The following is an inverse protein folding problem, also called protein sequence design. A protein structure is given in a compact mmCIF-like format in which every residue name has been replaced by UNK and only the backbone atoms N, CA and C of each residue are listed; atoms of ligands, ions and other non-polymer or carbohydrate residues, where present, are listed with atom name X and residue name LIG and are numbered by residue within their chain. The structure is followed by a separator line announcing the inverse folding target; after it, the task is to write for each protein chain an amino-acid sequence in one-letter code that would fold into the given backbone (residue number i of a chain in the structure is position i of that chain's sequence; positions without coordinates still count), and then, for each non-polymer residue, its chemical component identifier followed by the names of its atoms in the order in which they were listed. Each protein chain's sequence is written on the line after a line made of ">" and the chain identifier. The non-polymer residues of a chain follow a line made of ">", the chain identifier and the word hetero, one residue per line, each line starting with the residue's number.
data_IF_263854681115
#
_entry.id   IF_263854681115
#
_cell.length_a   1.000
_cell.length_b   1.000
_cell.length_c   1.000
_cell.angle_alpha   90.00
_cell.angle_beta   90.00
_cell.angle_gamma   90.00
#
_symmetry.space_group_name_H-M   'P 1'
#
loop_
_entity.id
_entity.type
_entity.pdbx_description
1 polymer ?
#
# COMPACT_ATOMS: atom_id res chain seq x y z
N UNK A 1 -0.63 -59.97 -62.17
CA UNK A 1 -0.21 -58.78 -61.81
C UNK A 1 -0.77 -57.94 -60.54
N UNK A 2 -0.77 -57.66 -59.64
CA UNK A 2 -1.37 -56.72 -59.03
C UNK A 2 -0.40 -55.66 -58.32
N UNK A 3 -0.70 -54.33 -58.72
CA UNK A 3 0.34 -53.31 -58.02
C UNK A 3 -0.03 -52.67 -56.89
N UNK A 4 0.49 -52.82 -56.12
CA UNK A 4 0.52 -51.93 -54.62
C UNK A 4 0.74 -50.54 -54.79
N UNK A 5 0.45 -49.41 -54.26
CA UNK A 5 0.77 -48.21 -54.16
C UNK A 5 1.25 -47.86 -53.03
N UNK A 6 2.10 -47.47 -52.69
CA UNK A 6 2.30 -46.85 -51.06
C UNK A 6 2.38 -45.73 -50.99
N UNK A 7 1.59 -45.60 -49.96
CA UNK A 7 1.55 -43.85 -49.64
C UNK A 7 2.64 -43.86 -48.18
N UNK A 8 3.48 -42.83 -48.45
CA UNK A 8 4.20 -42.45 -47.39
C UNK A 8 3.61 -41.51 -46.51
N UNK A 9 2.90 -41.23 -45.45
CA UNK A 9 2.34 -40.64 -44.64
C UNK A 9 3.81 -39.48 -44.10
N UNK A 10 3.56 -38.83 -44.40
CA UNK A 10 4.72 -37.64 -43.51
C UNK A 10 4.67 -37.22 -42.36
N UNK A 11 4.91 -37.67 -41.18
CA UNK A 11 4.85 -36.66 -39.63
C UNK A 11 5.38 -35.47 -39.53
N UNK A 12 4.38 -34.68 -39.76
CA UNK A 12 4.68 -33.54 -38.91
C UNK A 12 4.94 -33.34 -37.99
N UNK A 13 5.88 -33.59 -36.86
CA UNK A 13 6.53 -33.38 -35.90
C UNK A 13 5.99 -31.41 -35.56
N UNK A 14 4.98 -30.96 -35.05
CA UNK A 14 4.97 -29.69 -34.18
C UNK A 14 5.51 -29.74 -33.01
N UNK A 15 6.77 -29.54 -32.76
CA UNK A 15 7.36 -28.98 -31.94
C UNK A 15 6.88 -28.10 -31.00
N UNK A 16 6.01 -28.08 -30.09
CA UNK A 16 4.81 -27.52 -28.86
C UNK A 16 6.07 -26.78 -28.25
N UNK A 17 6.93 -25.35 -28.28
CA UNK A 17 7.54 -24.91 -27.96
C UNK A 17 6.29 -24.28 -26.45
N UNK A 18 6.71 -24.88 -25.36
CA UNK A 18 6.29 -24.41 -23.85
C UNK A 18 6.84 -22.86 -23.57
N UNK A 19 6.17 -22.06 -23.93
CA UNK A 19 6.38 -20.89 -23.67
C UNK A 19 5.94 -20.99 -21.56
N UNK A 20 6.96 -20.75 -21.24
CA UNK A 20 6.66 -20.71 -19.69
C UNK A 20 6.58 -19.25 -19.52
N UNK A 21 5.36 -18.69 -19.78
CA UNK A 21 4.84 -17.47 -18.58
C UNK A 21 5.45 -17.21 -17.31
N UNK A 22 6.50 -16.50 -16.86
CA UNK A 22 7.32 -16.65 -15.81
C UNK A 22 6.09 -14.88 -15.46
N UNK A 23 5.13 -15.78 -14.16
CA UNK A 23 4.52 -14.90 -13.71
C UNK A 23 5.38 -13.41 -12.70
N UNK A 24 5.29 -12.44 -13.31
CA UNK A 24 5.91 -11.12 -12.81
C UNK A 24 5.68 -11.26 -11.39
N UNK A 25 6.55 -10.57 -10.83
CA UNK A 25 6.87 -10.28 -9.38
C UNK A 25 5.48 -9.21 -9.39
N UNK A 26 4.66 -9.48 -8.31
CA UNK A 26 3.86 -8.65 -8.09
C UNK A 26 4.34 -8.19 -7.05
N UNK A 27 3.33 -6.70 -6.68
CA UNK A 27 3.12 -5.97 -5.24
C UNK A 27 2.60 -5.11 -4.58
N UNK A 28 2.01 -4.82 -3.52
CA UNK A 28 0.44 -4.53 -3.74
C UNK A 28 0.70 -2.95 -3.54
N UNK A 29 -0.41 -2.85 -3.94
CA UNK A 29 -0.90 -1.47 -3.94
C UNK A 29 -2.31 -0.99 -3.37
N UNK A 30 -2.33 0.14 -2.97
CA UNK A 30 -3.70 0.98 -1.83
C UNK A 30 -4.48 1.62 -3.05
N UNK A 31 -5.42 2.63 -2.22
CA UNK A 31 -6.04 3.83 -3.03
C UNK A 31 -6.61 4.58 -1.40
N UNK A 32 -6.79 5.31 -2.54
CA UNK A 32 -7.76 6.63 -1.65
C UNK A 32 -9.15 6.45 -1.29
N UNK A 33 -9.59 6.13 -0.05
CA UNK A 33 -11.28 6.12 -0.14
C UNK A 33 -12.36 7.03 0.17
N UNK A 34 -11.50 8.55 1.03
CA UNK A 34 -12.16 9.44 0.97
C UNK A 34 -10.99 10.43 1.17
N UNK A 35 -11.71 11.64 1.46
CA UNK A 35 -10.77 13.12 1.49
C UNK A 35 -12.07 13.93 2.28
N UNK A 36 -11.42 14.63 3.12
CA UNK A 36 -11.94 15.48 4.35
C UNK A 36 -11.57 16.66 3.99
N UNK A 37 -12.43 17.55 3.02
CA UNK A 37 -11.51 19.14 2.31
C UNK A 37 -11.54 19.74 4.22
N UNK A 38 -12.19 19.81 5.14
CA UNK A 38 -12.37 20.81 6.32
C UNK A 38 -11.26 20.40 7.51
N UNK A 39 -10.25 18.89 7.10
CA UNK A 39 -9.09 18.62 8.23
C UNK A 39 -8.13 18.30 7.19
N UNK A 40 -8.26 18.61 5.39
CA UNK A 40 -7.25 18.17 4.45
C UNK A 40 -6.37 16.60 4.47
N UNK A 41 -7.62 15.90 5.22
CA UNK A 41 -7.34 14.26 5.41
C UNK A 41 -7.66 13.53 4.52
N UNK A 42 -6.65 12.58 4.15
CA UNK A 42 -7.17 10.94 3.45
C UNK A 42 -7.22 9.62 4.43
N UNK A 43 -8.42 8.88 3.40
CA UNK A 43 -8.55 7.77 4.24
C UNK A 43 -7.59 6.65 2.93
N UNK A 44 -6.55 6.04 3.58
CA UNK A 44 -6.04 5.02 2.51
C UNK A 44 -6.87 3.90 3.20
N UNK A 45 -6.64 2.67 2.20
CA UNK A 45 -7.22 1.60 2.59
C UNK A 45 -6.56 0.85 1.32
N UNK A 46 -6.11 -0.49 1.92
CA UNK A 46 -5.89 -2.00 1.39
C UNK A 46 -7.31 -2.51 1.65
N UNK A 47 -8.02 -3.03 0.32
CA UNK A 47 -9.33 -3.71 0.88
C UNK A 47 -9.58 -4.96 -0.75
N UNK A 48 -9.81 -5.99 -0.86
CA UNK A 48 -9.86 -7.05 -1.47
C UNK A 48 -11.13 -6.62 -2.31
N UNK A 49 -12.19 -5.73 -1.95
CA UNK A 49 -13.06 -4.97 -3.03
C UNK A 49 -12.78 -4.19 -4.02
N UNK A 50 -11.37 -3.22 -3.40
CA UNK A 50 -10.86 -2.76 -4.72
C UNK A 50 -10.11 -3.04 -5.43
N UNK A 51 -9.33 -4.39 -5.32
CA UNK A 51 -8.15 -5.66 -5.64
C UNK A 51 -7.00 -5.19 -4.84
N UNK A 52 -7.15 -4.89 -3.87
CA UNK A 52 -6.00 -5.04 -2.93
C UNK A 52 -5.56 -6.67 -2.35
N UNK A 53 -3.98 -6.54 -2.10
CA UNK A 53 -3.97 -8.31 -1.69
C UNK A 53 -2.84 -7.98 -1.31
N UNK A 54 -2.74 -7.89 0.35
CA UNK A 54 -1.44 -7.42 1.16
C UNK A 54 -0.43 -9.11 0.91
N UNK A 55 -1.12 -10.26 0.77
CA UNK A 55 -0.59 -11.47 1.07
C UNK A 55 -0.07 -11.77 -0.14
N UNK A 56 -0.23 -11.61 -1.34
CA UNK A 56 0.43 -11.81 -2.66
C UNK A 56 0.50 -11.05 -3.41
N UNK A 57 0.10 -9.88 -3.00
CA UNK A 57 0.72 -8.94 -3.88
C UNK A 57 -0.76 -8.27 -5.05
N UNK A 58 -0.96 -7.38 -6.04
CA UNK A 58 -1.87 -7.37 -6.82
C UNK A 58 -2.07 -6.65 -7.85
N UNK A 59 -0.84 -6.07 -8.18
CA UNK A 59 -0.25 -5.42 -9.37
C UNK A 59 1.41 -5.59 -9.80
N UNK A 60 1.21 -5.87 -11.00
CA UNK A 60 2.51 -6.40 -11.64
C UNK A 60 3.39 -5.27 -11.37
N UNK A 61 5.13 -5.63 -10.94
CA UNK A 61 6.05 -4.38 -10.61
C UNK A 61 6.22 -4.01 -11.70
N UNK A 62 6.28 -3.81 -13.12
CA UNK A 62 6.22 -3.21 -14.60
C UNK A 62 5.19 -2.31 -14.79
N UNK A 63 4.43 -2.21 -13.34
CA UNK A 63 3.26 -1.06 -13.92
C UNK A 63 3.39 0.28 -13.48
N UNK A 64 3.36 1.42 -14.22
CA UNK A 64 3.58 2.33 -14.30
C UNK A 64 2.46 2.92 -12.78
N UNK A 65 3.03 3.09 -11.86
CA UNK A 65 2.28 3.65 -10.49
C UNK A 65 2.87 4.69 -9.79
N UNK A 66 2.08 5.90 -9.17
CA UNK A 66 2.77 6.64 -8.13
C UNK A 66 2.87 5.77 -6.88
N UNK A 67 4.65 5.96 -6.22
CA UNK A 67 5.10 5.60 -4.70
C UNK A 67 3.58 6.42 -3.83
N UNK A 68 2.87 5.92 -3.19
CA UNK A 68 3.04 6.92 -1.54
C UNK A 68 3.82 7.21 -0.35
N UNK A 69 4.15 7.80 -0.36
CA UNK A 69 5.04 8.40 0.53
C UNK A 69 4.28 9.07 1.63
N UNK A 70 5.30 9.38 2.84
CA UNK A 70 4.78 10.00 3.56
C UNK A 70 6.08 10.63 4.48
N UNK A 71 5.63 11.16 5.42
CA UNK A 71 6.15 12.10 6.43
C UNK A 71 5.61 12.05 8.08
N UNK A 72 6.31 11.59 8.84
CA UNK A 72 5.85 11.38 10.42
C UNK A 72 6.38 12.43 11.30
N UNK A 73 5.84 13.62 11.15
CA UNK A 73 6.37 14.27 12.31
C UNK A 73 5.63 14.93 13.48
N UNK A 74 4.94 13.94 13.87
CA UNK A 74 4.41 13.57 15.54
C UNK A 74 3.31 14.70 14.64
N UNK A 75 2.39 15.04 14.12
CA UNK A 75 1.18 15.77 14.08
C UNK A 75 -0.06 15.30 14.56
N UNK A 76 -0.90 15.70 15.92
CA UNK A 76 -1.89 15.32 16.17
C UNK A 76 -3.35 14.82 15.54
N UNK A 77 -3.58 13.90 15.92
CA UNK A 77 -4.89 13.42 15.17
C UNK A 77 -5.65 14.51 15.17
N UNK A 78 -6.76 14.97 13.67
CA UNK A 78 -7.93 15.63 13.99
C UNK A 78 -9.20 15.17 14.79
N UNK A 79 -10.04 15.83 15.33
CA UNK A 79 -11.36 15.42 15.23
C UNK A 79 -11.97 15.34 14.66
N UNK A 80 -12.01 13.90 13.57
CA UNK A 80 -12.37 13.04 12.99
C UNK A 80 -13.67 11.97 12.69
N UNK A 81 -14.63 11.43 12.36
CA UNK A 81 -15.17 11.00 12.36
C UNK A 81 -14.76 9.33 12.18
N UNK A 82 -14.62 8.47 12.67
CA UNK A 82 -14.09 6.89 12.49
C UNK A 82 -14.78 5.97 11.55
N UNK A 83 -14.99 6.05 10.32
CA UNK A 83 -15.79 5.18 9.33
C UNK A 83 -15.66 3.87 9.43
N UNK A 84 -14.90 2.84 10.44
CA UNK A 84 -14.12 1.69 9.93
C UNK A 84 -14.85 0.66 10.86
N UNK A 85 -15.26 -0.21 10.42
CA UNK A 85 -16.00 -1.22 11.08
C UNK A 85 -15.31 -2.36 12.22
N UNK A 86 -15.98 -2.69 13.29
CA UNK A 86 -15.50 -3.24 14.65
C UNK A 86 -15.81 -4.87 14.17
N UNK A 87 -15.82 -5.38 12.99
CA UNK A 87 -16.06 -6.66 12.08
C UNK A 87 -15.38 -7.94 12.06
N UNK A 88 -13.97 -7.45 12.98
CA UNK A 88 -12.58 -7.77 13.15
C UNK A 88 -12.02 -8.30 14.63
N UNK A 89 -11.03 -9.08 14.43
CA UNK A 89 -10.85 -9.38 15.80
C UNK A 89 -9.82 -8.63 16.66
N UNK A 90 -9.67 -7.55 15.85
CA UNK A 90 -9.18 -5.89 16.35
C UNK A 90 -10.07 -5.06 17.08
N UNK A 91 -9.43 -4.23 17.79
CA UNK A 91 -10.38 -3.06 18.06
C UNK A 91 -10.27 -1.90 16.46
N UNK A 92 -11.29 -1.81 16.47
CA UNK A 92 -11.47 -0.67 14.82
C UNK A 92 -10.59 -0.03 15.08
N UNK A 93 -9.96 0.59 16.13
CA UNK A 93 -8.94 1.41 15.33
C UNK A 93 -7.59 1.43 15.42
N UNK A 94 -7.53 -0.28 15.40
CA UNK A 94 -6.73 -0.93 14.96
C UNK A 94 -6.22 -1.19 13.03
N UNK A 95 -7.25 -0.79 12.81
CA UNK A 95 -7.65 -0.69 11.08
C UNK A 95 -7.57 0.49 10.85
N UNK A 96 -7.83 1.59 11.12
CA UNK A 96 -7.77 3.07 10.78
C UNK A 96 -7.20 3.91 11.57
N UNK A 97 -6.11 3.27 12.24
CA UNK A 97 -5.29 4.65 13.05
C UNK A 97 -4.92 5.76 12.34
N UNK A 98 -4.15 6.64 12.71
CA UNK A 98 -3.55 8.17 12.49
C UNK A 98 -2.20 7.72 12.22
N UNK A 99 -1.51 8.11 11.24
CA UNK A 99 -0.42 8.10 10.39
C UNK A 99 0.94 8.95 11.00
N UNK A 100 0.20 10.10 12.13
CA UNK A 100 0.91 10.87 12.70
C UNK A 100 1.99 11.76 11.88
N UNK A 101 1.12 12.33 10.76
CA UNK A 101 2.19 13.24 10.09
C UNK A 101 0.63 13.32 8.60
N UNK A 102 2.13 13.20 7.36
CA UNK A 102 1.70 13.66 5.61
C UNK A 102 1.94 12.79 4.97
N UNK A 103 1.06 12.23 4.04
CA UNK A 103 1.17 11.28 2.65
C UNK A 103 1.13 12.40 1.64
N UNK A 104 1.79 12.04 0.30
CA UNK A 104 2.06 12.79 -1.44
C UNK A 104 1.89 11.23 -2.00
N UNK A 105 1.42 11.46 -3.28
CA UNK A 105 2.20 10.64 -4.22
C UNK A 105 3.16 11.08 -5.52
N UNK A 106 4.05 10.19 -5.70
CA UNK A 106 5.05 10.63 -6.60
C UNK A 106 4.77 10.74 -8.14
N UNK A 107 5.63 11.08 -9.11
CA UNK A 107 5.20 11.19 -10.66
C UNK A 107 4.92 9.10 -10.18
N UNK A 108 4.37 8.83 -11.98
CA UNK A 108 4.08 7.13 -11.90
C UNK A 108 5.79 6.41 -12.39
N UNK A 109 5.90 5.21 -11.65
CA UNK A 109 6.98 4.81 -11.95
C UNK A 109 7.40 3.45 -11.68
N UNK A 110 7.42 2.38 -12.60
CA UNK A 110 7.66 1.05 -12.53
C UNK A 110 8.46 0.80 -11.30
N UNK A 111 7.41 -0.13 -9.86
CA UNK A 111 8.46 -0.27 -8.91
C UNK A 111 9.29 -1.51 -9.30
N UNK A 112 9.57 -2.13 -10.27
CA UNK A 112 10.30 -2.87 -10.74
C UNK A 112 12.07 -1.98 -11.10
N UNK A 113 11.88 -0.96 -10.92
CA UNK A 113 12.78 -0.28 -10.81
C UNK A 113 13.29 0.10 -10.09
N UNK A 114 13.03 -0.27 -9.00
CA UNK A 114 13.65 -0.31 -7.52
C UNK A 114 14.35 -1.44 -6.78
N UNK A 115 15.46 -1.31 -6.38
CA UNK A 115 16.11 -2.59 -6.00
C UNK A 115 15.44 -3.17 -4.79
N UNK A 116 16.05 -2.23 -3.42
CA UNK A 116 15.77 -1.73 -2.41
C UNK A 116 14.74 -1.06 -2.19
N UNK A 117 13.93 -0.81 -1.12
CA UNK A 117 13.03 -0.01 0.08
C UNK A 117 14.13 0.98 0.35
N UNK A 118 15.29 1.07 0.18
CA UNK A 118 16.35 2.61 0.43
C UNK A 118 16.13 3.05 -0.67
N UNK A 119 16.03 2.53 -2.14
CA UNK A 119 15.72 3.03 -3.50
C UNK A 119 14.35 4.28 -3.36
N UNK A 120 13.25 3.45 -2.79
CA UNK A 120 11.90 4.06 -2.64
C UNK A 120 12.04 4.66 -2.21
N UNK A 121 12.87 5.19 -0.52
CA UNK A 121 12.64 6.48 0.26
C UNK A 121 13.72 6.96 -0.48
N UNK A 122 14.42 6.93 -1.17
CA UNK A 122 15.71 7.67 -1.77
C UNK A 122 14.42 8.66 -2.58
N UNK A 123 13.45 7.77 -3.83
CA UNK A 123 12.64 8.43 -4.36
C UNK A 123 11.82 9.78 -3.50
N UNK A 124 11.13 8.67 -2.82
CA UNK A 124 10.35 10.02 -1.98
C UNK A 124 11.02 11.29 -1.47
N UNK A 125 12.33 10.96 -0.78
CA UNK A 125 12.96 11.92 -0.24
C UNK A 125 13.39 13.22 -1.74
N UNK A 126 14.11 12.70 -3.05
CA UNK A 126 13.80 13.53 -4.12
C UNK A 126 12.56 14.33 -4.23
N UNK A 127 11.49 13.58 -4.28
CA UNK A 127 10.30 14.20 -4.55
C UNK A 127 9.62 15.64 -3.56
N UNK A 128 10.07 15.37 -2.46
CA UNK A 128 9.51 15.89 -1.38
C UNK A 128 10.35 16.76 -0.33
N UNK A 129 11.30 15.89 -0.11
CA UNK A 129 12.77 16.58 0.63
C UNK A 129 13.02 15.46 1.65
N UNK A 130 13.75 15.72 2.81
CA UNK A 130 14.19 15.02 3.51
C UNK A 130 13.50 14.43 4.66
N UNK A 131 13.51 13.35 5.03
CA UNK A 131 12.21 13.17 6.30
C UNK A 131 11.21 12.26 5.64
N UNK A 132 10.77 12.61 3.98
CA UNK A 132 9.75 11.84 3.28
C UNK A 132 10.40 10.41 2.79
N UNK A 133 9.67 9.04 3.35
CA UNK A 133 9.84 7.63 3.08
C UNK A 133 8.86 6.95 2.40
N UNK A 134 8.70 5.73 2.13
CA UNK A 134 7.84 5.07 1.51
C UNK A 134 6.83 5.08 2.75
N UNK A 135 5.82 5.05 2.16
CA UNK A 135 4.33 4.56 3.23
C UNK A 135 4.47 3.27 3.13
N UNK A 136 3.87 2.73 4.65
CA UNK A 136 3.76 1.24 4.79
C UNK A 136 2.52 0.63 5.58
N UNK A 137 2.57 -0.43 5.00
CA UNK A 137 0.90 -0.83 5.50
C UNK A 137 0.48 -0.59 7.13
N UNK A 138 1.49 -0.69 7.60
CA UNK A 138 1.60 -0.56 9.57
C UNK A 138 1.74 0.51 10.03
N UNK A 139 1.92 1.84 8.82
CA UNK A 139 2.41 2.97 9.88
C UNK A 139 0.53 3.70 10.40
N UNK A 140 -0.18 3.38 10.41
CA UNK A 140 -1.21 3.91 11.26
C UNK A 140 -0.83 3.65 13.25
N UNK A 141 -1.26 4.25 13.52
CA UNK A 141 -0.88 4.45 14.98
C UNK A 141 -2.41 4.91 15.34
N UNK A 142 -2.51 4.44 16.92
CA UNK A 142 -3.91 4.08 17.64
C UNK A 142 -3.71 4.61 19.05
N UNK A 143 -5.04 5.08 19.37
CA UNK A 143 -5.36 4.74 21.13
C UNK A 143 -6.58 4.05 21.46
N UNK A 144 -6.57 2.49 21.94
CA UNK A 144 -7.89 2.29 22.32
C UNK A 144 -8.81 3.57 22.81
N UNK A 145 -10.19 3.07 22.25
CA UNK A 145 -11.21 3.98 21.90
C UNK A 145 -11.16 5.41 21.48
N UNK A 146 -10.24 5.66 20.98
CA UNK A 146 -9.74 7.11 20.03
C UNK A 146 -11.29 6.68 19.01
N UNK A 147 -12.31 8.52 18.60
CA UNK A 147 -12.90 8.44 17.82
C UNK A 147 -12.82 9.85 17.77
N UNK A 148 -13.88 10.59 17.22
CA UNK A 148 -14.13 11.86 16.71
C UNK A 148 -14.88 12.50 18.43
N UNK A 149 -14.84 12.18 19.44
CA UNK A 149 -14.77 13.20 20.36
C UNK A 149 -13.42 12.64 21.10
N UNK A 150 -13.19 11.65 21.25
CA UNK A 150 -11.98 11.31 22.31
C UNK A 150 -10.59 10.88 21.54
N UNK A 151 -9.61 11.64 22.41
CA UNK A 151 -7.93 11.44 21.70
C UNK A 151 -7.90 12.26 20.59
N UNK A 152 -8.24 13.12 20.24
CA UNK A 152 -7.56 13.68 19.35
C UNK A 152 -7.22 15.51 19.96
N UNK A 153 -6.29 16.03 18.77
CA UNK A 153 -5.91 17.07 18.98
C UNK A 153 -5.03 17.16 20.48
N UNK A 154 -4.82 17.64 21.54
CA UNK A 154 -4.22 17.90 22.62
C UNK A 154 -4.54 16.59 23.13
N UNK A 155 -5.22 15.84 23.13
CA UNK A 155 -5.50 14.75 24.10
C UNK A 155 -5.21 13.82 23.43
N UNK A 156 -4.57 13.86 22.05
CA UNK A 156 -3.57 12.47 21.72
C UNK A 156 -2.12 12.96 21.38
N UNK A 157 -1.98 14.33 21.99
CA UNK A 157 -0.22 14.38 21.99
C UNK A 157 -0.30 14.49 23.60
N UNK A 158 -1.18 14.62 24.61
CA UNK A 158 -1.19 14.17 25.77
C UNK A 158 -1.16 13.01 26.11
N UNK A 159 -1.87 12.08 25.57
CA UNK A 159 -1.71 10.49 25.81
C UNK A 159 -0.11 10.01 25.33
N UNK A 160 0.51 10.26 24.13
CA UNK A 160 1.29 10.47 23.27
C UNK A 160 2.80 10.59 25.08
N UNK A 161 2.58 11.73 25.35
CA UNK A 161 3.22 12.37 26.41
C UNK A 161 3.53 11.55 27.63
N UNK A 162 2.57 10.99 28.13
CA UNK A 162 2.17 9.81 28.85
C UNK A 162 2.63 8.16 28.99
N UNK A 163 2.83 8.13 27.63
CA UNK A 163 3.18 6.77 27.23
C UNK A 163 4.77 6.82 26.15
N UNK A 164 6.04 7.93 26.58
CA UNK A 164 7.01 7.93 25.84
C UNK A 164 6.74 7.95 24.59
N UNK A 165 5.66 8.59 23.99
CA UNK A 165 5.23 8.63 22.21
C UNK A 165 5.37 7.33 21.23
N UNK A 166 4.90 6.04 22.54
CA UNK A 166 4.38 4.64 22.11
C UNK A 166 3.47 4.58 22.30
N UNK A 167 2.84 4.71 20.92
CA UNK A 167 1.50 3.97 20.39
C UNK A 167 1.48 2.98 19.41
N UNK A 168 0.79 1.60 19.97
CA UNK A 168 -0.05 0.99 18.87
C UNK A 168 -0.12 1.19 18.04
N UNK A 169 0.89 0.48 16.87
CA UNK A 169 0.89 0.59 15.27
C UNK A 169 -0.41 -1.12 15.04
N UNK A 170 -1.50 -0.21 13.78
CA UNK A 170 -2.10 -1.04 13.54
C UNK A 170 -1.92 -1.10 11.99
N UNK A 171 -3.04 -1.34 11.32
CA UNK A 171 -2.93 -1.77 9.68
C UNK A 171 -4.10 -1.45 8.69
N UNK A 172 -4.07 -2.00 7.24
CA UNK A 172 -5.24 -2.04 6.59
C UNK A 172 -5.80 -0.91 5.86
N UNK A 173 -6.08 0.27 7.07
CA UNK A 173 -6.03 1.46 6.58
C UNK A 173 -5.56 2.81 7.54
N UNK A 174 -5.50 3.62 7.30
CA UNK A 174 -5.36 5.28 8.12
C UNK A 174 -5.70 6.19 7.66
N UNK A 175 -5.85 6.99 8.21
CA UNK A 175 -6.11 8.28 8.14
C UNK A 175 -4.74 9.47 8.07
N UNK A 176 -4.33 9.96 7.38
CA UNK A 176 -3.26 11.08 7.25
C UNK A 176 -3.68 12.38 6.44
N UNK A 177 -2.53 13.37 7.36
CA UNK A 177 -2.66 14.70 6.74
C UNK A 177 -2.41 14.44 4.47
N UNK A 178 -3.54 15.31 3.97
CA UNK A 178 -2.88 14.95 2.68
C UNK A 178 -3.97 15.38 1.44
N UNK A 179 -3.74 15.47 0.56
CA UNK A 179 -4.53 14.91 -0.90
C UNK A 179 -4.43 14.76 -1.84
N UNK A 180 -3.61 13.62 -1.66
CA UNK A 180 -3.37 12.45 -2.89
C UNK A 180 -4.73 11.98 -3.44
N UNK A 181 -4.15 11.30 -5.10
CA UNK A 181 -4.86 11.43 -6.20
C UNK A 181 -6.25 10.47 -5.82
N UNK A 182 -7.05 10.26 -6.32
CA UNK A 182 -8.11 9.48 -6.49
C UNK A 182 -8.50 8.87 -7.80
N UNK A 183 -7.69 9.11 -8.71
CA UNK A 183 -7.77 8.08 -10.37
C UNK A 183 -7.19 6.90 -10.25
N UNK A 184 -6.10 6.84 -9.08
CA UNK A 184 -4.99 5.83 -9.39
C UNK A 184 -4.87 5.31 -7.94
N UNK A 185 -4.14 3.90 -8.74
CA UNK A 185 -3.51 3.06 -6.78
C UNK A 185 -2.25 3.26 -6.70
N UNK A 186 -1.26 3.40 -5.17
CA UNK A 186 -0.38 3.54 -5.00
C UNK A 186 0.70 2.43 -5.02
N UNK A 187 1.33 2.47 -5.06
CA UNK A 187 2.71 1.40 -4.27
C UNK A 187 2.74 1.41 -2.41
N UNK A 188 2.86 1.04 -2.16
CA UNK A 188 2.86 0.78 -1.00
C UNK A 188 3.88 0.00 0.13
N UNK A 189 3.99 0.14 0.65
CA UNK A 189 5.54 -0.99 1.24
C UNK A 189 4.99 -1.59 2.67
N UNK A 190 5.10 -3.03 2.88
CA UNK A 190 4.51 -4.06 3.51
C UNK A 190 6.13 -4.83 4.38
N UNK A 191 6.31 -4.95 5.97
CA UNK A 191 7.34 -5.58 6.06
C UNK A 191 7.14 -6.55 6.50
N UNK A 192 5.99 -7.26 6.81
CA UNK A 192 5.48 -8.48 7.35
C UNK A 192 5.05 -9.47 6.01
N UNK A 193 4.78 -8.95 4.55
CA UNK A 193 4.56 -9.94 3.70
C UNK A 193 5.69 -9.85 2.50
N UNK A 194 6.00 -10.70 1.53
CA UNK A 194 6.82 -11.06 0.44
C UNK A 194 6.18 -10.19 -0.12
N UNK A 195 5.26 -8.95 -0.38
CA UNK A 195 4.66 -8.61 -0.98
C UNK A 195 4.67 -7.50 -1.66
N UNK A 196 5.98 -6.89 -2.01
CA UNK A 196 6.59 -5.45 -2.33
C UNK A 196 7.39 -5.95 -3.08
N UNK A 197 7.71 -4.87 -4.50
CA UNK A 197 8.30 -5.04 -5.60
C UNK A 197 9.82 -5.01 -5.28
N UNK A 198 10.08 -4.18 -4.22
CA UNK A 198 11.69 -4.47 -3.80
C UNK A 198 12.42 -5.08 -3.10
N UNK A 199 13.32 -5.00 -2.39
CA UNK A 199 13.91 -6.22 -1.47
C UNK A 199 14.14 -5.04 -0.34
N UNK A 200 13.65 -6.05 1.17
CA UNK A 200 14.20 -5.48 2.10
C UNK A 200 15.85 -5.50 2.77
#
# INVERSE_FOLDING_TARGET
>A
MVSATSYLASLMVFSIVLISIVSGKMGMTVAKVSHQNALAIDLIQCDTTMGCNPYAGDTDCNTRLPVLCKQTDKSPRPAYAMTCTTDYAMPKEFYCGWTMGYIATTPKVAASTFSTIGDVDAYCTDAFGPGWVTAEFHDSRYIPGMNGATYANAQWTQWGASHGNNYPSGGWRYYSYGNVRNDTRFWMDINDQPTTCWSR
#
